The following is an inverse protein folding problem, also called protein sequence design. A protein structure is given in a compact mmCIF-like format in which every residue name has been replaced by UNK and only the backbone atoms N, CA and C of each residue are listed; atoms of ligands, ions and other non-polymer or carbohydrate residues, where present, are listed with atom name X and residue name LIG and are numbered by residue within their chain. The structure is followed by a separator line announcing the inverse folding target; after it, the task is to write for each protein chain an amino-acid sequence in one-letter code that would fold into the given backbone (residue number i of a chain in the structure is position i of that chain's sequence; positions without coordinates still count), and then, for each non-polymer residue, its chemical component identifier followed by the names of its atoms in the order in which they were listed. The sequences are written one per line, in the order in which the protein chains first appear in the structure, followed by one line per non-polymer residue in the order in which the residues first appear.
data_IF_917393422223
#
_entry.id   IF_917393422223
#
_cell.length_a   1.000
_cell.length_b   1.000
_cell.length_c   1.000
_cell.angle_alpha   90.00
_cell.angle_beta   90.00
_cell.angle_gamma   90.00
#
_symmetry.space_group_name_H-M   'P 1'
#
loop_
_entity.id
_entity.type
_entity.pdbx_description
1 polymer ?
#
# COMPACT_ATOMS: atom_id res chain seq x y z
N UNK A 1 -16.19 -13.81 -14.00
CA UNK A 1 -15.71 -13.70 -15.36
C UNK A 1 -16.39 -12.15 -15.28
N UNK A 2 -15.43 -11.09 -14.57
CA UNK A 2 -15.71 -9.62 -13.92
C UNK A 2 -16.01 -9.02 -14.75
N UNK A 3 -16.68 -8.22 -15.93
CA UNK A 3 -16.60 -7.73 -16.83
C UNK A 3 -16.43 -6.15 -16.77
N UNK A 4 -15.42 -5.82 -16.65
CA UNK A 4 -14.15 -4.63 -16.35
C UNK A 4 -14.80 -3.68 -17.44
N UNK A 5 -16.17 -3.54 -17.96
CA UNK A 5 -16.65 -2.75 -19.10
C UNK A 5 -17.82 -1.72 -18.72
N UNK A 6 -17.33 -0.57 -18.53
CA UNK A 6 -18.77 0.42 -18.12
C UNK A 6 -19.71 0.11 -19.45
N UNK A 7 -21.00 0.44 -18.99
CA UNK A 7 -22.11 0.37 -20.01
C UNK A 7 -21.43 0.61 -21.07
N UNK A 8 -20.76 1.25 -21.50
CA UNK A 8 -20.33 2.09 -22.88
C UNK A 8 -18.76 1.33 -23.63
N UNK A 9 -18.82 -0.17 -22.94
CA UNK A 9 -17.50 -0.30 -23.24
C UNK A 9 -16.21 -0.27 -23.09
N UNK A 10 -15.92 0.86 -22.27
CA UNK A 10 -14.80 1.45 -21.52
C UNK A 10 -14.48 0.96 -20.36
N UNK A 11 -12.36 0.98 -20.25
CA UNK A 11 -12.07 0.35 -19.14
C UNK A 11 -12.78 0.76 -17.68
N UNK A 12 -12.90 0.20 -16.49
CA UNK A 12 -13.36 0.48 -15.67
C UNK A 12 -12.66 0.07 -14.31
N UNK A 13 -12.75 0.14 -12.92
CA UNK A 13 -12.53 -0.29 -11.80
C UNK A 13 -13.24 -1.52 -11.81
N UNK A 14 -12.85 -2.11 -11.01
CA UNK A 14 -13.28 -3.87 -10.77
C UNK A 14 -13.58 -3.34 -9.69
N UNK A 15 -13.45 -2.45 -8.81
CA UNK A 15 -14.22 -2.53 -7.28
C UNK A 15 -14.83 -0.50 -7.37
N UNK A 16 -15.71 -1.19 -6.42
CA UNK A 16 -16.83 0.53 -6.15
C UNK A 16 -15.91 1.52 -5.48
N UNK A 17 -15.34 1.41 -4.54
CA UNK A 17 -14.56 2.19 -3.74
C UNK A 17 -13.59 2.56 -4.72
N UNK A 18 -13.13 2.10 -5.77
CA UNK A 18 -12.10 2.63 -6.62
C UNK A 18 -12.57 4.04 -7.09
N UNK A 19 -14.07 3.65 -7.71
CA UNK A 19 -14.58 5.21 -8.21
C UNK A 19 -14.39 6.16 -7.34
N UNK A 20 -14.44 6.23 -5.95
CA UNK A 20 -14.22 7.21 -5.15
C UNK A 20 -12.90 8.03 -5.04
N UNK A 21 -11.43 7.40 -5.04
CA UNK A 21 -10.50 7.88 -5.34
C UNK A 21 -10.44 8.62 -6.42
N UNK A 22 -11.26 7.81 -7.53
CA UNK A 22 -11.36 8.59 -8.96
C UNK A 22 -12.00 10.29 -9.10
N UNK A 23 -13.12 10.34 -8.10
CA UNK A 23 -13.70 11.19 -8.10
C UNK A 23 -12.72 12.14 -7.46
N UNK A 24 -12.11 12.17 -6.57
CA UNK A 24 -11.41 12.39 -5.75
C UNK A 24 -10.50 13.50 -6.34
N UNK A 25 -9.85 12.56 -7.34
CA UNK A 25 -8.66 12.94 -8.29
C UNK A 25 -9.40 14.27 -9.91
N UNK A 26 -11.17 13.46 -10.15
CA UNK A 26 -11.51 14.59 -11.11
C UNK A 26 -11.46 15.73 -10.69
N UNK A 27 -11.73 15.86 -9.58
CA UNK A 27 -12.85 16.93 -8.80
C UNK A 27 -11.08 18.20 -8.07
N UNK A 28 -10.05 17.35 -7.99
CA UNK A 28 -8.98 18.31 -7.60
C UNK A 28 -8.17 18.93 -8.91
N UNK A 29 -8.50 18.04 -10.14
CA UNK A 29 -8.09 18.41 -11.38
C UNK A 29 -8.87 20.22 -11.62
N UNK A 30 -9.81 19.63 -11.19
CA UNK A 30 -10.84 21.05 -11.73
C UNK A 30 -10.92 22.07 -10.46
N UNK A 31 -10.07 21.88 -9.60
CA UNK A 31 -9.65 23.06 -9.00
C UNK A 31 -10.69 23.13 -7.58
N UNK A 32 -11.06 21.88 -7.25
CA UNK A 32 -12.45 21.61 -6.01
C UNK A 32 -11.54 20.50 -4.92
N UNK A 33 -10.29 21.38 -4.06
CA UNK A 33 -9.79 19.79 -3.77
C UNK A 33 -10.93 19.69 -2.05
N UNK A 34 -10.49 17.99 -1.75
CA UNK A 34 -11.24 17.74 -0.58
C UNK A 34 -12.43 17.67 -0.99
N UNK A 35 -13.66 17.56 -2.05
CA UNK A 35 -14.81 17.70 -2.32
C UNK A 35 -14.90 16.65 -3.21
N UNK A 36 -15.96 15.71 -2.63
CA UNK A 36 -16.47 14.31 -3.56
C UNK A 36 -17.60 15.09 -3.83
N UNK A 37 -18.79 16.31 -3.36
CA UNK A 37 -19.80 16.63 -3.94
C UNK A 37 -19.18 18.12 -4.22
N UNK A 38 -19.03 18.49 -5.62
CA UNK A 38 -18.52 19.90 -5.74
C UNK A 38 -19.45 20.93 -4.67
N UNK A 39 -18.75 21.97 -4.11
CA UNK A 39 -19.39 22.74 -3.22
C UNK A 39 -19.33 22.02 -1.64
N UNK A 40 -19.35 21.03 -1.55
CA UNK A 40 -19.45 20.56 -0.38
C UNK A 40 -17.99 19.91 0.63
N UNK A 41 -17.35 20.27 1.48
CA UNK A 41 -15.76 19.83 2.00
C UNK A 41 -16.53 18.35 2.20
N UNK A 42 -15.73 17.35 2.39
CA UNK A 42 -15.49 16.06 2.34
C UNK A 42 -14.09 15.57 2.57
N UNK A 43 -14.00 14.38 3.29
CA UNK A 43 -12.54 13.87 3.45
C UNK A 43 -13.44 11.89 4.05
N UNK A 44 -13.84 11.74 2.46
CA UNK A 44 -14.32 10.17 2.61
C UNK A 44 -13.58 9.39 2.11
N UNK A 45 -11.95 9.58 1.88
CA UNK A 45 -11.29 8.73 1.19
C UNK A 45 -10.47 7.91 2.44
N UNK A 46 -10.33 6.65 2.38
CA UNK A 46 -9.52 5.93 3.34
C UNK A 46 -8.23 5.96 3.26
N UNK A 47 -7.79 6.61 2.03
CA UNK A 47 -6.02 6.65 1.95
C UNK A 47 -5.75 8.03 1.15
N UNK A 48 -4.95 8.68 2.16
CA UNK A 48 -4.79 10.33 1.98
C UNK A 48 -4.10 9.68 1.03
N UNK A 49 -3.01 9.28 1.07
CA UNK A 49 -1.96 8.92 0.38
C UNK A 49 -2.29 8.09 -1.06
N UNK A 50 -2.99 7.63 -0.80
CA UNK A 50 -3.55 6.54 -2.58
C UNK A 50 -4.39 7.88 -3.20
N UNK A 51 -5.25 8.42 -2.62
CA UNK A 51 -5.49 10.42 -3.26
C UNK A 51 -4.77 10.77 -4.01
N UNK A 52 -3.84 10.88 -3.29
CA UNK A 52 -2.84 12.00 -3.95
C UNK A 52 -2.32 11.68 -5.26
N UNK A 53 -1.47 9.94 -4.78
CA UNK A 53 -1.11 9.08 -6.04
C UNK A 53 -2.29 8.79 -7.46
N UNK A 54 -3.16 8.92 -6.75
CA UNK A 54 -4.33 8.43 -8.07
C UNK A 54 -4.72 9.81 -8.72
N UNK A 55 -4.82 11.36 -7.97
CA UNK A 55 -4.65 12.91 -9.12
C UNK A 55 -3.67 12.15 -10.33
N UNK A 56 -2.06 11.87 -9.82
CA UNK A 56 -1.44 12.00 -10.59
C UNK A 56 -2.04 10.90 -12.01
N UNK A 57 -2.07 9.63 -11.95
CA UNK A 57 -2.61 8.29 -12.94
C UNK A 57 -3.71 8.71 -13.37
N UNK A 58 -4.63 9.98 -12.52
CA UNK A 58 -5.99 10.18 -13.60
C UNK A 58 -5.80 10.64 -14.91
N UNK A 59 -4.75 11.41 -15.11
CA UNK A 59 -4.38 12.55 -15.79
C UNK A 59 -3.92 11.40 -16.76
N UNK A 60 -3.70 10.27 -16.86
CA UNK A 60 -3.20 9.31 -18.01
C UNK A 60 -4.25 8.75 -18.39
N UNK A 61 -4.90 8.21 -17.37
CA UNK A 61 -6.04 7.52 -17.11
C UNK A 61 -5.88 5.92 -16.29
N UNK A 62 -7.53 5.29 -16.54
CA UNK A 62 -7.95 4.32 -15.34
C UNK A 62 -6.71 3.17 -15.19
N UNK A 63 -6.15 2.54 -16.64
CA UNK A 63 -5.29 1.88 -16.69
C UNK A 63 -3.75 2.18 -16.25
N UNK A 64 -3.47 3.36 -16.09
CA UNK A 64 -1.89 3.60 -15.57
C UNK A 64 -2.77 3.30 -14.08
N UNK A 65 -3.39 3.61 -13.31
CA UNK A 65 -3.98 3.20 -12.22
C UNK A 65 -3.72 1.71 -11.58
N UNK A 66 -4.26 0.99 -12.61
CA UNK A 66 -4.40 -0.38 -12.87
C UNK A 66 -2.78 -0.93 -12.77
N UNK A 67 -2.26 -0.72 -13.88
CA UNK A 67 -0.35 -0.42 -14.01
C UNK A 67 0.37 -0.81 -12.88
N UNK A 68 0.04 0.50 -12.62
CA UNK A 68 0.77 0.97 -11.12
C UNK A 68 0.67 0.20 -10.05
N UNK A 69 -0.57 -0.42 -9.93
CA UNK A 69 -1.06 -1.73 -8.49
C UNK A 69 -0.13 -2.86 -9.06
N UNK A 70 -0.05 -3.08 -10.52
CA UNK A 70 0.48 -4.11 -10.58
C UNK A 70 2.01 -3.95 -10.37
N UNK A 71 2.70 -2.96 -11.21
CA UNK A 71 3.93 -2.58 -9.79
C UNK A 71 4.45 -2.66 -8.69
N UNK A 72 3.49 -2.55 -7.99
CA UNK A 72 3.68 -2.51 -7.01
C UNK A 72 3.75 -3.65 -6.38
N UNK A 73 2.57 -4.42 -6.62
CA UNK A 73 2.41 -6.32 -6.95
C UNK A 73 3.86 -6.41 -6.93
N UNK A 74 4.73 -6.50 -8.13
CA UNK A 74 5.62 -6.90 -8.34
C UNK A 74 7.13 -6.71 -7.31
N UNK A 75 6.92 -5.18 -7.11
CA UNK A 75 7.53 -4.78 -6.03
C UNK A 75 7.50 -5.62 -4.23
N UNK A 76 6.48 -5.80 -4.50
CA UNK A 76 6.03 -6.30 -2.94
C UNK A 76 6.18 -7.76 -3.00
N UNK A 77 6.32 -8.44 -4.25
CA UNK A 77 6.59 -9.81 -4.36
C UNK A 77 8.01 -10.20 -4.43
N UNK A 78 8.98 -9.42 -4.89
CA UNK A 78 10.45 -9.24 -4.86
C UNK A 78 10.78 -8.78 -3.40
N UNK A 79 10.35 -8.08 -2.94
CA UNK A 79 10.85 -8.05 -1.57
C UNK A 79 10.20 -8.75 -0.38
N UNK A 80 9.41 -9.90 -0.99
CA UNK A 80 8.97 -10.85 -0.07
C UNK A 80 10.29 -12.39 -0.38
N UNK A 81 10.64 -12.30 -1.43
CA UNK A 81 11.70 -12.94 -2.12
C UNK A 81 13.08 -12.44 -1.23
N UNK A 82 13.49 -11.63 -1.13
CA UNK A 82 14.39 -10.45 -0.47
C UNK A 82 14.45 -10.82 0.88
N UNK A 83 13.02 -11.05 1.74
CA UNK A 83 13.56 -11.28 3.28
C UNK A 83 13.37 -12.60 3.54
N UNK A 84 13.28 -13.69 2.93
CA UNK A 84 12.65 -15.08 2.58
C UNK A 84 14.26 -15.59 2.44
N UNK A 85 15.12 -15.00 1.47
CA UNK A 85 16.34 -15.30 0.82
C UNK A 85 17.36 -15.13 2.13
N UNK A 86 17.32 -13.69 2.75
CA UNK A 86 17.92 -13.74 3.87
C UNK A 86 17.71 -14.36 5.07
N UNK A 87 16.96 -15.43 5.09
CA UNK A 87 16.49 -16.29 6.52
C UNK A 87 16.70 -18.03 5.38
N UNK A 88 16.77 -18.80 6.68
CA UNK A 88 17.04 -20.21 6.59
C UNK A 88 16.41 -21.29 5.70
N UNK A 89 15.19 -20.69 4.81
CA UNK A 89 14.05 -21.41 4.23
C UNK A 89 14.79 -21.98 3.00
N UNK A 90 16.01 -21.36 2.90
CA UNK A 90 16.90 -21.89 1.06
C UNK A 90 15.93 -21.26 0.04
N UNK A 91 17.24 -20.76 -0.85
CA UNK A 91 16.42 -19.88 -2.67
C UNK A 91 15.23 -20.49 -3.33
N UNK A 92 14.86 -21.89 -3.14
CA UNK A 92 13.63 -22.21 -4.19
C UNK A 92 12.49 -21.43 -3.46
N UNK A 93 12.38 -21.91 -1.82
CA UNK A 93 11.62 -21.07 -0.89
C UNK A 93 11.18 -19.86 -1.08
N UNK A 94 12.13 -19.12 -1.15
CA UNK A 94 12.09 -17.81 -1.59
C UNK A 94 11.47 -17.46 -2.55
N UNK A 95 11.96 -18.11 -3.99
CA UNK A 95 11.11 -17.46 -5.16
C UNK A 95 9.82 -18.01 -5.36
N UNK A 96 9.22 -19.20 -4.24
CA UNK A 96 8.16 -19.69 -4.95
C UNK A 96 7.02 -18.49 -3.71
N UNK A 97 7.52 -18.25 -2.87
CA UNK A 97 7.03 -17.43 -2.00
C UNK A 97 6.38 -16.25 -2.73
N UNK A 98 7.73 -15.44 -3.00
CA UNK A 98 7.78 -14.31 -3.61
C UNK A 98 6.39 -14.08 -4.69
N UNK A 99 6.51 -15.50 -5.72
CA UNK A 99 5.75 -15.83 -7.14
C UNK A 99 4.39 -16.09 -6.95
N UNK A 100 4.33 -16.87 -5.46
CA UNK A 100 2.94 -17.00 -4.51
C UNK A 100 2.30 -15.18 -4.74
N UNK A 101 2.87 -14.63 -3.69
CA UNK A 101 2.13 -13.31 -3.75
C UNK A 101 1.76 -12.56 -4.98
N UNK A 102 2.50 -13.18 -6.10
CA UNK A 102 2.39 -11.95 -7.14
C UNK A 102 0.92 -12.71 -8.12
N UNK A 103 0.92 -14.16 -8.09
CA UNK A 103 0.33 -15.00 -8.74
C UNK A 103 -1.22 -15.41 -8.11
N UNK A 104 -0.98 -14.87 -6.93
CA UNK A 104 -2.77 -15.25 -5.77
C UNK A 104 -3.59 -14.70 -6.63
N UNK A 105 -4.62 -15.01 -6.76
CA UNK A 105 -5.64 -14.51 -6.97
C UNK A 105 -6.49 -13.16 -6.19
N UNK A 106 -6.35 -13.15 -4.87
CA UNK A 106 -6.57 -12.06 -3.91
C UNK A 106 -5.42 -10.54 -3.88
N UNK A 107 -3.71 -11.19 -5.00
CA UNK A 107 -3.00 -10.22 -4.35
C UNK A 107 -3.45 -9.42 -5.93
N UNK A 108 -3.56 -10.55 -6.92
CA UNK A 108 -4.08 -9.77 -8.25
C UNK A 108 -5.05 -8.87 -8.66
N UNK A 109 -5.91 -9.23 -7.70
CA UNK A 109 -7.27 -8.90 -7.62
C UNK A 109 -7.16 -7.37 -7.35
N UNK A 110 -6.79 -7.34 -6.04
CA UNK A 110 -6.26 -5.79 -5.09
C UNK A 110 -5.53 -5.05 -6.08
N UNK A 111 -4.30 -5.38 -6.97
CA UNK A 111 -3.61 -4.85 -7.47
C UNK A 111 -4.06 -4.34 -9.20
N UNK A 112 -5.18 -5.10 -9.45
CA UNK A 112 -5.64 -4.00 -10.26
C UNK A 112 -7.34 -3.77 -10.53
N UNK A 113 -7.74 -3.44 -9.22
CA UNK A 113 -9.12 -3.40 -8.34
C UNK A 113 -8.79 -1.38 -8.20
N UNK A 114 -7.96 -0.68 -8.89
CA UNK A 114 -7.38 0.72 -8.50
C UNK A 114 -7.41 0.88 -7.06
N UNK A 115 -7.19 0.24 -5.79
CA UNK A 115 -7.59 0.00 -4.63
C UNK A 115 -5.96 0.65 -3.89
N UNK A 116 -5.71 0.99 -2.73
CA UNK A 116 -4.57 1.70 -1.79
C UNK A 116 -3.71 0.02 -1.34
N UNK A 117 -4.50 -1.14 -1.23
CA UNK A 117 -4.28 -2.01 -0.90
C UNK A 117 -3.05 -2.33 -0.78
N UNK A 118 -2.38 -2.96 -2.28
CA UNK A 118 -0.86 -3.31 -2.60
C UNK A 118 -0.20 -2.45 -1.84
N UNK A 119 -0.46 -1.34 -2.39
CA UNK A 119 0.93 -0.04 -1.97
C UNK A 119 0.77 0.43 -0.96
N UNK A 120 -0.03 0.03 0.13
CA UNK A 120 -0.10 0.02 1.36
C UNK A 120 0.71 -1.21 2.03
N UNK A 121 0.36 -2.42 1.34
CA UNK A 121 0.87 -3.98 2.23
C UNK A 121 2.71 -3.85 1.99
N UNK A 122 2.71 -3.00 0.84
CA UNK A 122 4.27 -2.59 0.40
C UNK A 122 4.97 -1.81 1.25
N UNK A 123 4.01 -0.30 1.52
CA UNK A 123 5.13 0.52 2.98
C UNK A 123 5.03 -0.34 4.34
N UNK A 124 3.90 -0.95 4.34
CA UNK A 124 3.73 -1.31 5.66
C UNK A 124 4.89 -2.96 5.48
N UNK A 125 5.43 -3.83 4.85
CA UNK A 125 5.95 -4.48 4.94
C UNK A 125 7.68 -4.07 5.00
N UNK A 126 7.95 -2.94 4.14
CA UNK A 126 9.04 -2.52 4.14
C UNK A 126 9.41 -1.60 5.10
N UNK A 127 8.48 -0.97 5.78
CA UNK A 127 8.53 -0.55 7.26
C UNK A 127 8.48 -1.56 8.02
N UNK A 128 8.63 -2.90 8.31
CA UNK A 128 8.33 -3.83 9.40
C UNK A 128 10.59 -4.26 8.89
N UNK A 129 10.28 -4.52 7.69
CA UNK A 129 11.55 -5.09 7.28
C UNK A 129 12.94 -3.82 8.02
N UNK A 130 12.76 -2.61 7.75
CA UNK A 130 13.69 -1.87 8.30
C UNK A 130 13.44 -1.40 9.95
N UNK A 131 12.34 -1.96 10.30
CA UNK A 131 12.09 -1.77 11.95
C UNK A 131 13.29 -3.20 12.40
N UNK A 132 13.38 -4.25 11.55
CA UNK A 132 14.11 -5.27 11.94
C UNK A 132 15.68 -5.08 12.26
N UNK A 133 16.10 -4.63 10.95
CA UNK A 133 17.59 -4.48 10.28
C UNK A 133 18.23 -3.04 10.77
N UNK A 134 17.61 -2.03 10.47
CA UNK A 134 17.74 -0.91 10.28
C UNK A 134 16.83 0.33 11.11
N UNK A 135 16.67 -0.03 12.36
CA UNK A 135 15.66 0.89 13.48
C UNK A 135 16.16 1.93 13.40
N UNK A 136 17.22 2.38 12.90
CA UNK A 136 17.95 4.17 13.67
C UNK A 136 17.63 4.79 12.16
N UNK A 137 17.08 3.74 10.86
CA UNK A 137 17.50 4.76 9.51
C UNK A 137 16.60 6.10 9.72
N UNK A 138 17.13 7.02 8.94
CA UNK A 138 15.57 8.04 8.70
C UNK A 138 14.40 7.29 8.29
N UNK A 139 14.67 6.95 6.79
CA UNK A 139 13.91 5.79 6.04
C UNK A 139 12.41 5.08 6.53
N UNK A 140 13.33 4.58 7.53
CA UNK A 140 11.93 3.72 8.35
C UNK A 140 10.98 5.02 9.14
N UNK A 141 11.06 5.90 9.24
CA UNK A 141 10.10 7.15 9.92
C UNK A 141 9.14 7.36 8.65
N UNK A 142 10.09 7.55 7.53
CA UNK A 142 9.71 8.02 6.34
C UNK A 142 8.72 7.19 6.18
N UNK A 143 8.91 5.59 5.85
CA UNK A 143 7.73 4.32 5.58
C UNK A 143 7.07 4.47 6.44
N UNK A 144 6.77 4.53 7.61
CA UNK A 144 5.94 4.45 8.84
C UNK A 144 4.83 5.70 9.06
N UNK A 145 5.48 6.89 8.07
CA UNK A 145 4.56 7.97 8.00
C UNK A 145 3.73 7.95 6.81
N UNK A 146 4.65 6.99 5.65
CA UNK A 146 3.45 6.88 4.32
C UNK A 146 2.61 6.07 4.39
N UNK A 147 3.33 4.87 5.57
CA UNK A 147 1.68 3.42 5.35
C UNK A 147 1.13 3.62 6.38
N UNK A 148 1.03 4.85 7.30
CA UNK A 148 -0.18 5.39 8.20
C UNK A 148 -0.95 6.48 7.38
N UNK A 149 -0.26 7.43 6.58
CA UNK A 149 -0.82 8.69 5.52
C UNK A 149 -1.47 7.41 4.22
N UNK A 150 -0.97 6.12 3.36
CA UNK A 150 -2.05 4.98 2.79
C UNK A 150 -3.07 4.85 3.98
N UNK A 151 -3.21 4.20 4.97
CA UNK A 151 -3.92 3.83 5.82
C UNK A 151 -4.38 3.78 7.30
N UNK A 152 -4.81 4.09 7.88
CA UNK A 152 -4.65 4.48 9.85
C UNK A 152 -4.29 3.58 10.68
N UNK A 153 -4.43 2.01 9.61
CA UNK A 153 -3.96 0.62 10.38
C UNK A 153 -2.38 0.56 10.54
N UNK A 154 -1.82 1.20 9.27
CA UNK A 154 -0.18 1.26 9.50
C UNK A 154 0.43 1.88 11.32
N UNK A 155 -0.52 2.31 11.30
CA UNK A 155 -0.18 3.12 13.71
C UNK A 155 0.04 1.50 13.99
N UNK A 156 -0.23 0.48 14.16
CA UNK A 156 0.61 -0.47 14.51
C UNK A 156 2.04 -0.32 14.48
N UNK A 157 2.67 0.05 13.61
CA UNK A 157 4.22 -0.39 13.38
C UNK A 157 4.72 0.75 14.55
N UNK A 158 4.38 2.25 14.67
CA UNK A 158 4.93 2.80 15.42
C UNK A 158 4.33 2.16 17.26
N UNK A 159 3.36 2.00 17.29
CA UNK A 159 2.86 1.08 18.44
C UNK A 159 3.68 0.31 18.92
N UNK A 160 4.26 -0.87 18.18
CA UNK A 160 5.12 -2.11 18.28
C UNK A 160 6.28 -1.39 19.15
N UNK A 161 7.36 -0.48 17.54
CA UNK A 161 8.12 0.03 18.27
C UNK A 161 7.96 0.88 20.04
N UNK A 162 6.81 1.61 20.05
CA UNK A 162 6.63 1.86 21.55
C UNK A 162 6.92 1.21 22.45
N UNK A 163 6.00 0.08 22.44
CA UNK A 163 5.65 -1.24 23.36
C UNK A 163 6.77 -1.49 23.57
N UNK A 164 7.68 -1.95 22.70
CA UNK A 164 9.38 -2.79 22.59
C UNK A 164 10.29 -1.96 23.19
N UNK A 165 10.28 -0.43 22.90
CA UNK A 165 11.15 0.61 23.69
C UNK A 165 10.80 0.56 25.30
N UNK A 166 9.61 0.71 25.28
CA UNK A 166 9.12 0.68 26.85
C UNK A 166 9.14 -0.55 27.91
N UNK A 167 9.23 -1.84 26.85
CA UNK A 167 9.73 -3.34 27.43
C UNK A 167 10.83 -3.51 27.95
N UNK A 168 12.03 -2.66 26.75
CA UNK A 168 13.45 -2.75 26.68
C UNK A 168 13.89 -1.94 27.98
N UNK A 169 13.57 -0.39 27.94
CA UNK A 169 13.48 0.64 29.12
C UNK A 169 13.46 -0.51 30.93
N UNK A 170 12.24 -1.15 30.88
CA UNK A 170 11.45 -1.73 31.96
C UNK A 170 12.38 -3.43 32.34
N UNK A 171 12.67 -3.87 31.59
CA UNK A 171 13.64 -5.14 31.92
C UNK A 171 15.26 -5.36 31.38
N UNK A 172 15.88 -4.30 30.75
CA UNK A 172 16.91 -4.29 30.61
C UNK A 172 17.74 -4.84 29.20
N UNK A 173 18.32 -4.67 28.63
CA UNK A 173 18.68 -5.02 27.38
C UNK A 173 19.16 -6.50 27.24
N UNK A 174 19.14 -7.38 28.48
CA UNK A 174 19.96 -8.37 28.14
C UNK A 174 18.79 -9.79 28.27
N UNK A 175 17.78 -9.89 28.36
CA UNK A 175 16.55 -10.61 29.01
C UNK A 175 15.82 -10.80 27.00
N UNK A 176 16.26 -10.60 26.05
CA UNK A 176 15.01 -10.89 24.87
C UNK A 176 15.66 -11.05 23.30
N UNK A 177 16.94 -11.77 22.78
CA UNK A 177 17.70 -11.94 21.82
C UNK A 177 17.51 -13.16 22.25
#
# INVERSE_FOLDING_TARGET
MWYEYSRNGEFCFSSDDSFIFATYAKNFVSGNLFQFNVGELSWGTTSTLWTFFTISTFIIGILATKYMGLVFLAILGFLVFIILFRSPVGFFTAILAGITIIISGLSLFNALSGMDTVFFALFFLLSLYLYIHHRDSPIFYLLIFLSVFARPEGAIIPIICFLNSALERKFGQASLI
#
